data_IF_785015383827
#
_entry.id   IF_785015383827
#
_cell.length_a   1.000
_cell.length_b   1.000
_cell.length_c   1.000
_cell.angle_alpha   90.00
_cell.angle_beta   90.00
_cell.angle_gamma   90.00
#
_symmetry.space_group_name_H-M   'P 1'
#
loop_
_entity.id
_entity.type
_entity.pdbx_description
1 polymer ?
#
# COMPACT_ATOMS: atom_id res chain seq x y z
N UNK A 1 -31.07 -48.62 -44.19
CA UNK A 1 -31.49 -47.35 -43.91
C UNK A 1 -30.19 -47.56 -42.34
N UNK A 2 -29.11 -46.36 -43.17
CA UNK A 2 -28.39 -46.88 -41.48
C UNK A 2 -28.76 -46.59 -40.32
N UNK A 3 -28.06 -47.67 -39.15
CA UNK A 3 -28.69 -47.35 -37.47
C UNK A 3 -28.15 -46.04 -37.23
N UNK A 4 -28.51 -45.10 -36.21
CA UNK A 4 -27.78 -44.23 -35.21
C UNK A 4 -26.23 -44.36 -34.53
N UNK A 5 -26.27 -45.44 -34.46
CA UNK A 5 -24.76 -46.60 -34.29
C UNK A 5 -23.78 -46.44 -35.31
N UNK A 6 -24.29 -46.81 -37.05
CA UNK A 6 -23.58 -46.48 -38.02
C UNK A 6 -23.22 -45.43 -38.23
N UNK A 7 -23.92 -44.49 -38.23
CA UNK A 7 -23.65 -43.06 -38.68
C UNK A 7 -22.31 -42.21 -37.86
N UNK A 8 -22.70 -42.90 -36.44
CA UNK A 8 -21.42 -42.33 -34.88
C UNK A 8 -20.93 -43.52 -35.62
N UNK A 9 -20.14 -44.40 -35.73
CA UNK A 9 -18.99 -45.29 -36.08
C UNK A 9 -17.99 -44.82 -37.45
N UNK A 10 -18.94 -44.23 -38.67
CA UNK A 10 -18.62 -43.92 -39.44
C UNK A 10 -18.47 -42.67 -39.90
N UNK A 11 -19.07 -41.73 -38.99
CA UNK A 11 -19.04 -40.19 -39.17
C UNK A 11 -19.77 -39.54 -40.58
N UNK A 12 -20.15 -40.57 -41.30
CA UNK A 12 -21.04 -40.42 -42.36
C UNK A 12 -22.11 -39.42 -42.14
N UNK A 13 -22.28 -38.20 -42.65
CA UNK A 13 -23.40 -36.85 -42.46
C UNK A 13 -22.46 -36.38 -41.37
N UNK A 14 -21.99 -36.32 -40.85
CA UNK A 14 -21.31 -35.40 -39.62
C UNK A 14 -21.46 -34.10 -40.39
N UNK A 15 -22.07 -32.89 -38.83
CA UNK A 15 -21.24 -31.69 -39.75
C UNK A 15 -21.26 -30.62 -38.44
N UNK A 16 -20.61 -31.57 -37.26
CA UNK A 16 -20.38 -30.75 -36.09
C UNK A 16 -18.56 -31.77 -35.29
N UNK A 17 -17.84 -31.40 -35.34
CA UNK A 17 -16.67 -31.49 -34.66
C UNK A 17 -16.65 -31.78 -32.93
N UNK A 18 -16.72 -32.64 -32.03
CA UNK A 18 -16.07 -32.24 -30.37
C UNK A 18 -14.87 -32.48 -30.30
N UNK A 19 -14.23 -31.66 -29.49
CA UNK A 19 -12.58 -32.12 -29.24
C UNK A 19 -12.70 -32.10 -27.68
N UNK A 20 -12.28 -33.27 -26.95
CA UNK A 20 -12.63 -33.72 -25.83
C UNK A 20 -10.92 -33.71 -25.19
N UNK A 21 -10.15 -32.98 -24.25
CA UNK A 21 -8.64 -33.79 -24.07
C UNK A 21 -7.74 -33.89 -25.29
N UNK A 22 -8.44 -33.44 -26.55
CA UNK A 22 -7.51 -33.36 -27.76
C UNK A 22 -7.81 -34.90 -28.49
N UNK A 23 -9.16 -35.20 -27.89
CA UNK A 23 -9.64 -36.11 -29.05
C UNK A 23 -10.58 -35.79 -30.12
N UNK A 24 -11.45 -35.86 -31.01
CA UNK A 24 -11.82 -35.45 -32.22
C UNK A 24 -13.13 -36.42 -31.82
N UNK A 25 -14.53 -35.90 -31.82
CA UNK A 25 -16.32 -36.73 -32.03
C UNK A 25 -16.36 -36.11 -33.44
N UNK A 26 -16.88 -36.88 -34.56
CA UNK A 26 -17.29 -36.22 -35.81
C UNK A 26 -18.77 -36.98 -35.29
N UNK A 27 -19.95 -35.46 -34.90
CA UNK A 27 -20.73 -35.82 -34.30
C UNK A 27 -21.92 -34.80 -35.33
N UNK A 28 -23.27 -35.34 -35.19
CA UNK A 28 -24.46 -34.44 -36.16
C UNK A 28 -25.46 -34.20 -35.20
N UNK A 29 -25.63 -32.55 -35.37
CA UNK A 29 -26.33 -31.74 -34.76
C UNK A 29 -27.99 -32.50 -34.42
N UNK A 30 -28.47 -32.70 -35.63
CA UNK A 30 -29.70 -33.59 -35.37
C UNK A 30 -29.71 -34.61 -34.46
N UNK A 31 -28.69 -35.35 -34.31
CA UNK A 31 -28.69 -36.48 -33.23
C UNK A 31 -28.69 -36.05 -31.65
N UNK A 32 -27.35 -34.69 -31.45
CA UNK A 32 -27.09 -34.62 -30.52
C UNK A 32 -27.70 -33.43 -29.83
N UNK A 33 -28.37 -32.71 -30.85
CA UNK A 33 -28.96 -31.45 -30.03
C UNK A 33 -30.22 -31.97 -29.22
N UNK A 34 -31.25 -32.72 -30.15
CA UNK A 34 -32.72 -33.22 -29.81
C UNK A 34 -32.76 -33.76 -28.27
N UNK A 35 -31.44 -34.43 -27.89
CA UNK A 35 -30.78 -35.18 -26.49
C UNK A 35 -30.25 -34.42 -25.65
N UNK A 36 -29.87 -33.48 -25.97
CA UNK A 36 -28.98 -32.73 -24.52
C UNK A 36 -29.10 -30.92 -24.52
N UNK A 37 -29.51 -30.46 -24.04
CA UNK A 37 -30.11 -29.21 -24.18
C UNK A 37 -29.02 -28.28 -24.12
N UNK A 38 -27.61 -29.46 -22.80
CA UNK A 38 -26.97 -28.16 -23.41
C UNK A 38 -25.76 -28.57 -24.53
N UNK A 39 -25.59 -29.77 -25.17
CA UNK A 39 -25.18 -29.64 -26.32
C UNK A 39 -25.31 -28.69 -27.24
N UNK A 40 -26.70 -28.59 -27.52
CA UNK A 40 -27.74 -27.89 -28.32
C UNK A 40 -27.47 -26.51 -28.48
N UNK A 41 -27.12 -26.06 -27.33
CA UNK A 41 -26.94 -24.73 -26.52
C UNK A 41 -25.34 -24.20 -27.44
N UNK A 42 -24.53 -24.92 -26.22
CA UNK A 42 -23.26 -25.01 -26.52
C UNK A 42 -22.26 -25.32 -27.39
N UNK A 43 -22.90 -26.73 -28.04
CA UNK A 43 -22.35 -27.64 -29.11
C UNK A 43 -22.90 -26.94 -30.53
N UNK A 44 -23.75 -27.23 -30.63
CA UNK A 44 -24.77 -26.92 -31.84
C UNK A 44 -24.86 -25.54 -32.50
N UNK A 45 -24.99 -24.68 -31.15
CA UNK A 45 -24.67 -23.43 -31.85
C UNK A 45 -23.25 -22.39 -31.54
N UNK A 46 -22.05 -23.69 -31.52
CA UNK A 46 -20.60 -22.87 -31.36
C UNK A 46 -20.58 -22.00 -32.01
N UNK A 47 -20.18 -21.33 -31.59
CA UNK A 47 -19.38 -20.13 -32.87
C UNK A 47 -18.04 -20.53 -32.77
N UNK A 48 -17.13 -21.52 -32.34
CA UNK A 48 -16.00 -21.69 -33.13
C UNK A 48 -15.92 -22.72 -34.33
N UNK A 49 -14.68 -22.32 -34.93
CA UNK A 49 -14.12 -22.30 -36.51
C UNK A 49 -16.14 -22.09 -37.53
N UNK A 50 -16.49 -20.98 -37.14
CA UNK A 50 -17.71 -20.48 -37.76
C UNK A 50 -18.82 -21.80 -37.23
N UNK A 51 -18.91 -22.39 -36.15
CA UNK A 51 -19.84 -23.27 -35.75
C UNK A 51 -19.33 -24.74 -35.88
N UNK A 52 -18.35 -25.03 -36.89
CA UNK A 52 -17.77 -25.98 -36.98
C UNK A 52 -17.43 -27.19 -36.22
N UNK A 53 -16.89 -26.33 -35.17
CA UNK A 53 -16.18 -27.44 -34.07
C UNK A 53 -17.06 -26.73 -32.64
N UNK A 54 -16.49 -27.23 -31.54
CA UNK A 54 -16.71 -27.47 -29.91
C UNK A 54 -15.71 -27.82 -29.25
N UNK A 55 -15.21 -27.18 -27.81
CA UNK A 55 -14.24 -28.17 -27.50
C UNK A 55 -15.00 -27.90 -26.08
N UNK A 56 -14.94 -29.21 -25.30
CA UNK A 56 -15.46 -29.91 -23.68
C UNK A 56 -14.47 -29.07 -23.00
N UNK A 57 -15.04 -28.78 -21.99
CA UNK A 57 -14.40 -27.95 -20.85
C UNK A 57 -13.46 -29.30 -20.22
N UNK A 58 -12.50 -29.11 -19.87
CA UNK A 58 -11.29 -29.85 -19.40
C UNK A 58 -11.70 -30.80 -17.87
N UNK A 59 -12.67 -30.47 -17.64
CA UNK A 59 -13.13 -30.92 -16.22
C UNK A 59 -13.95 -32.51 -16.66
N UNK A 60 -14.32 -32.71 -17.93
CA UNK A 60 -15.05 -33.77 -18.07
C UNK A 60 -13.77 -34.83 -18.81
N UNK A 61 -13.87 -36.39 -17.79
CA UNK A 61 -12.92 -36.80 -18.21
C UNK A 61 -13.23 -37.65 -19.92
N UNK A 62 -12.53 -37.83 -20.81
CA UNK A 62 -12.73 -38.21 -22.24
C UNK A 62 -13.37 -40.14 -22.04
N UNK A 63 -13.19 -40.52 -21.06
CA UNK A 63 -13.95 -41.89 -20.94
C UNK A 63 -15.22 -41.31 -20.69
N UNK A 64 -16.06 -40.45 -19.79
CA UNK A 64 -16.68 -40.11 -19.47
C UNK A 64 -17.67 -39.72 -20.80
N UNK A 65 -17.26 -38.84 -21.59
CA UNK A 65 -17.77 -37.79 -22.68
C UNK A 65 -17.81 -39.31 -23.90
N UNK A 66 -17.01 -40.31 -23.63
CA UNK A 66 -17.33 -41.09 -24.74
C UNK A 66 -18.50 -42.05 -24.23
N UNK A 67 -18.66 -42.25 -23.27
CA UNK A 67 -20.17 -43.02 -22.88
C UNK A 67 -20.82 -42.14 -23.08
N UNK A 68 -21.22 -40.73 -22.96
CA UNK A 68 -22.01 -40.02 -22.93
C UNK A 68 -22.63 -39.75 -24.48
N UNK A 69 -21.48 -39.86 -25.69
CA UNK A 69 -21.93 -39.87 -27.10
C UNK A 69 -22.62 -41.10 -27.43
N UNK A 70 -21.80 -42.25 -26.65
CA UNK A 70 -22.32 -43.45 -26.61
C UNK A 70 -23.65 -43.37 -26.60
N UNK A 71 -24.45 -43.05 -25.33
CA UNK A 71 -25.63 -43.35 -25.16
C UNK A 71 -26.20 -42.15 -25.76
N UNK A 72 -26.32 -41.31 -26.13
CA UNK A 72 -26.79 -40.38 -27.08
C UNK A 72 -27.34 -40.63 -28.77
N UNK A 73 -26.43 -41.77 -28.85
CA UNK A 73 -26.43 -42.60 -30.38
C UNK A 73 -27.13 -43.66 -30.18
N UNK A 74 -26.80 -44.55 -28.77
CA UNK A 74 -27.84 -46.11 -29.17
C UNK A 74 -28.42 -46.29 -28.14
N UNK A 75 -28.71 -44.99 -27.07
CA UNK A 75 -29.40 -45.11 -25.89
C UNK A 75 -29.04 -46.04 -24.16
N UNK A 76 -27.14 -46.34 -24.93
CA UNK A 76 -26.96 -47.39 -23.72
C UNK A 76 -25.60 -47.18 -23.92
N UNK A 77 -25.31 -47.53 -22.78
CA UNK A 77 -23.48 -47.12 -22.39
C UNK A 77 -22.90 -49.16 -22.52
N UNK A 78 -23.88 -49.63 -22.60
CA UNK A 78 -23.06 -51.13 -22.35
C UNK A 78 -22.32 -51.44 -23.49
N UNK A 79 -22.96 -51.28 -25.10
CA UNK A 79 -22.16 -51.90 -26.03
C UNK A 79 -21.13 -50.89 -27.04
N UNK A 80 -20.24 -50.34 -25.58
CA UNK A 80 -19.03 -49.66 -25.82
C UNK A 80 -17.62 -50.19 -25.39
N UNK A 81 -17.63 -51.74 -25.24
CA UNK A 81 -16.33 -52.01 -24.73
C UNK A 81 -15.29 -52.58 -25.77
N UNK A 82 -15.70 -52.36 -27.49
CA UNK A 82 -14.67 -52.10 -28.03
C UNK A 82 -13.50 -50.89 -28.39
N UNK A 83 -13.98 -49.84 -27.73
CA UNK A 83 -13.08 -48.37 -27.89
C UNK A 83 -12.36 -48.31 -26.95
N UNK A 84 -12.31 -49.69 -25.87
CA UNK A 84 -11.00 -49.47 -25.05
C UNK A 84 -9.87 -49.96 -25.21
N UNK A 85 -9.23 -50.00 -26.04
CA UNK A 85 -7.94 -50.54 -26.56
C UNK A 85 -6.81 -49.83 -26.78
N UNK A 86 -5.70 -49.33 -25.70
CA UNK A 86 -5.09 -48.45 -25.91
C UNK A 86 -3.79 -48.69 -27.04
N UNK A 87 -4.36 -49.70 -27.86
CA UNK A 87 -3.28 -49.21 -29.94
C UNK A 87 -4.93 -49.17 -30.51
N UNK A 88 -4.82 -48.00 -30.96
CA UNK A 88 -5.96 -47.49 -31.68
C UNK A 88 -6.25 -48.70 -32.99
N UNK A 89 -7.59 -48.76 -33.06
CA UNK A 89 -7.80 -47.86 -34.47
C UNK A 89 -9.57 -47.07 -34.22
N UNK A 90 -9.49 -46.44 -36.06
CA UNK A 90 -11.07 -46.54 -36.55
C UNK A 90 -12.11 -45.41 -36.09
N UNK A 91 -11.89 -44.08 -35.04
CA UNK A 91 -12.46 -43.25 -36.01
C UNK A 91 -12.09 -42.74 -37.11
N UNK A 92 -12.30 -43.31 -38.30
CA UNK A 92 -12.42 -43.10 -39.70
C UNK A 92 -12.93 -41.71 -39.57
N UNK A 93 -11.82 -40.52 -39.93
CA UNK A 93 -12.10 -39.24 -40.44
C UNK A 93 -12.93 -39.46 -41.60
N UNK A 94 -14.52 -38.58 -42.01
CA UNK A 94 -15.00 -38.75 -42.90
C UNK A 94 -14.11 -38.88 -44.35
N UNK A 95 -14.18 -39.29 -45.37
CA UNK A 95 -13.27 -38.89 -46.88
C UNK A 95 -12.87 -37.35 -46.92
N UNK A 96 -11.68 -37.49 -47.12
CA UNK A 96 -10.80 -36.00 -47.03
C UNK A 96 -11.79 -34.97 -48.20
N UNK A 97 -12.67 -35.79 -49.11
CA UNK A 97 -13.52 -34.60 -50.22
C UNK A 97 -13.99 -34.44 -49.14
N UNK A 98 -15.32 -35.33 -48.64
CA UNK A 98 -16.33 -34.66 -47.96
C UNK A 98 -15.93 -33.83 -46.70
N UNK A 99 -14.96 -34.12 -45.79
CA UNK A 99 -14.32 -33.41 -45.08
C UNK A 99 -13.98 -31.64 -45.27
N UNK A 100 -13.04 -31.86 -46.15
CA UNK A 100 -12.90 -30.32 -46.97
C UNK A 100 -13.94 -29.81 -47.58
N UNK A 101 -15.14 -30.38 -47.86
CA UNK A 101 -16.54 -29.81 -48.36
C UNK A 101 -17.40 -29.38 -47.07
N UNK A 102 -17.23 -30.19 -46.64
CA UNK A 102 -18.23 -30.15 -44.76
C UNK A 102 -17.91 -29.08 -43.44
N UNK A 103 -16.56 -29.28 -43.47
CA UNK A 103 -15.18 -28.31 -42.83
C UNK A 103 -14.79 -27.29 -43.43
N UNK A 104 -14.90 -27.16 -43.60
CA UNK A 104 -13.91 -25.76 -45.22
C UNK A 104 -13.46 -24.56 -43.82
N UNK A 105 -13.81 -25.03 -43.03
CA UNK A 105 -12.65 -23.70 -41.82
C UNK A 105 -12.20 -24.51 -41.15
N UNK A 106 -12.34 -25.82 -40.64
CA UNK A 106 -11.55 -26.79 -39.96
C UNK A 106 -10.39 -27.57 -41.27
N UNK A 107 -10.62 -27.35 -42.28
CA UNK A 107 -9.45 -27.96 -43.29
C UNK A 107 -8.39 -26.52 -43.52
N UNK A 108 -9.12 -25.37 -43.45
CA UNK A 108 -8.23 -24.25 -43.84
C UNK A 108 -7.54 -24.52 -42.26
N UNK A 109 -7.45 -24.47 -41.22
CA UNK A 109 -6.71 -24.24 -40.48
C UNK A 109 -5.72 -25.92 -40.34
N UNK A 110 -6.14 -27.07 -40.93
CA UNK A 110 -4.76 -27.83 -40.83
C UNK A 110 -4.17 -27.32 -41.90
N UNK A 111 -4.43 -27.28 -43.14
CA UNK A 111 -3.73 -26.53 -44.21
C UNK A 111 -2.47 -25.54 -43.73
N UNK A 112 -3.06 -24.74 -42.81
CA UNK A 112 -1.83 -23.41 -42.19
C UNK A 112 -1.14 -24.23 -41.53
N UNK A 113 -1.27 -25.64 -41.00
CA UNK A 113 0.16 -26.54 -40.26
C UNK A 113 0.92 -26.60 -41.16
N UNK A 114 2.22 -26.25 -41.29
CA UNK A 114 3.07 -26.79 -41.98
C UNK A 114 4.18 -26.78 -41.05
N UNK A 115 4.61 -27.96 -40.98
CA UNK A 115 5.71 -28.49 -40.72
C UNK A 115 7.31 -28.15 -40.97
N UNK A 116 7.91 -28.20 -40.08
CA UNK A 116 9.40 -27.73 -40.87
C UNK A 116 9.83 -28.94 -41.90
N UNK A 117 10.27 -28.44 -43.40
CA UNK A 117 10.89 -29.45 -44.62
C UNK A 117 12.09 -30.18 -43.32
N UNK A 118 12.18 -31.49 -43.80
CA UNK A 118 13.23 -32.36 -43.75
C UNK A 118 13.63 -32.15 -45.41
N UNK A 119 15.11 -32.12 -45.33
CA UNK A 119 15.93 -32.16 -46.61
C UNK A 119 16.00 -33.39 -47.32
N UNK A 120 15.52 -32.94 -48.66
CA UNK A 120 15.30 -34.00 -49.59
C UNK A 120 16.96 -34.41 -49.86
N UNK A 121 17.39 -35.32 -49.93
CA UNK A 121 18.69 -35.77 -50.73
C UNK A 121 18.27 -35.82 -52.33
N UNK A 122 19.31 -35.61 -53.12
CA UNK A 122 18.90 -35.54 -54.74
C UNK A 122 17.81 -36.56 -55.62
N UNK A 123 17.28 -36.13 -56.07
CA UNK A 123 17.16 -36.29 -57.84
C UNK A 123 15.72 -36.27 -58.28
N UNK A 124 15.29 -34.93 -59.17
CA UNK A 124 14.55 -35.41 -59.99
C UNK A 124 13.08 -34.74 -60.15
N UNK A 125 12.92 -33.33 -60.93
CA UNK A 125 11.62 -33.03 -61.29
C UNK A 125 10.77 -32.70 -60.61
N UNK A 126 9.70 -31.05 -60.81
CA UNK A 126 9.09 -29.85 -60.19
C UNK A 126 7.68 -31.00 -60.15
N UNK A 127 7.52 -31.93 -59.00
CA UNK A 127 5.94 -31.64 -58.88
C UNK A 127 4.82 -31.54 -57.49
N UNK A 128 3.98 -30.94 -57.70
CA UNK A 128 3.33 -29.59 -56.65
C UNK A 128 3.95 -30.47 -55.47
N UNK A 129 3.59 -29.24 -54.43
CA UNK A 129 4.17 -29.53 -52.72
C UNK A 129 3.35 -30.69 -52.18
N UNK A 130 3.84 -32.15 -52.28
CA UNK A 130 2.91 -33.31 -51.52
C UNK A 130 3.31 -33.06 -50.30
N UNK A 131 1.86 -32.78 -49.92
CA UNK A 131 2.04 -32.21 -48.40
C UNK A 131 2.07 -33.89 -47.31
N UNK A 132 3.82 -34.05 -46.97
CA UNK A 132 4.20 -35.53 -46.94
C UNK A 132 3.79 -35.49 -45.50
N UNK A 133 3.43 -34.96 -44.36
CA UNK A 133 2.69 -34.64 -43.13
C UNK A 133 1.30 -35.26 -43.14
N UNK A 134 0.95 -36.68 -42.69
CA UNK A 134 -0.35 -37.12 -42.20
C UNK A 134 -1.10 -36.30 -41.16
N UNK A 135 -2.13 -35.81 -41.56
CA UNK A 135 -3.18 -35.29 -40.59
C UNK A 135 -3.05 -35.68 -39.60
N UNK A 136 -2.95 -36.68 -39.26
CA UNK A 136 -2.66 -37.49 -38.13
C UNK A 136 -1.51 -36.32 -36.90
N UNK A 137 -0.52 -36.64 -37.90
CA UNK A 137 0.95 -36.14 -37.31
C UNK A 137 0.84 -34.62 -36.99
N UNK A 138 -0.05 -33.79 -37.58
CA UNK A 138 -0.54 -32.44 -37.82
C UNK A 138 -0.59 -32.11 -36.62
N UNK A 139 -2.34 -32.87 -36.66
CA UNK A 139 -2.82 -32.83 -35.03
C UNK A 139 -1.93 -33.17 -33.98
N UNK A 140 -1.26 -34.31 -33.97
CA UNK A 140 -0.38 -34.77 -32.62
C UNK A 140 1.21 -33.13 -32.52
N UNK A 141 0.94 -32.41 -33.48
CA UNK A 141 2.00 -31.16 -33.14
C UNK A 141 1.39 -30.12 -32.36
N UNK A 142 -0.08 -30.26 -32.79
CA UNK A 142 -0.93 -29.02 -32.31
C UNK A 142 -0.93 -29.48 -31.20
N UNK A 143 -1.71 -30.53 -30.56
CA UNK A 143 -1.76 -31.01 -29.69
C UNK A 143 -0.44 -31.01 -27.97
N UNK A 144 0.44 -31.62 -29.04
CA UNK A 144 1.50 -31.59 -28.35
C UNK A 144 2.32 -29.78 -27.55
N UNK A 145 1.62 -29.27 -28.79
CA UNK A 145 2.15 -27.22 -28.66
C UNK A 145 1.03 -26.87 -27.42
N UNK A 146 0.05 -27.37 -27.58
CA UNK A 146 -0.72 -27.02 -26.54
C UNK A 146 -0.27 -27.86 -25.22
N UNK A 147 -0.19 -28.50 -25.45
CA UNK A 147 0.52 -29.64 -23.82
C UNK A 147 1.50 -28.52 -23.40
N UNK A 148 2.36 -28.31 -24.69
CA UNK A 148 3.33 -27.34 -23.61
C UNK A 148 3.20 -25.97 -23.33
N UNK A 149 1.65 -25.20 -23.56
CA UNK A 149 1.22 -24.02 -23.47
C UNK A 149 0.28 -24.52 -22.33
N UNK A 150 0.48 -24.54 -20.83
CA UNK A 150 -0.26 -24.87 -19.87
C UNK A 150 -1.80 -24.41 -19.79
N UNK A 151 -1.74 -23.21 -20.45
CA UNK A 151 -3.31 -22.36 -20.92
C UNK A 151 -3.14 -21.60 -22.05
N UNK A 152 -3.78 -21.94 -22.97
CA UNK A 152 -3.63 -20.77 -24.26
C UNK A 152 -4.33 -19.12 -23.78
N UNK A 153 -5.00 -19.05 -22.72
CA UNK A 153 -5.93 -18.14 -22.46
C UNK A 153 -5.12 -17.13 -21.06
N UNK A 154 -4.00 -17.89 -20.36
CA UNK A 154 -3.09 -17.28 -19.61
C UNK A 154 -2.93 -15.54 -19.63
N UNK A 155 -2.88 -14.74 -18.65
CA UNK A 155 -2.67 -13.24 -18.90
C UNK A 155 -1.00 -13.19 -18.66
N UNK A 156 -0.46 -14.18 -18.63
CA UNK A 156 0.85 -14.23 -18.17
C UNK A 156 1.96 -13.72 -19.26
N UNK A 157 2.48 -12.47 -19.14
CA UNK A 157 3.25 -12.05 -19.83
C UNK A 157 4.57 -12.83 -20.16
N UNK A 158 4.96 -12.95 -21.54
CA UNK A 158 6.22 -13.25 -21.99
C UNK A 158 7.37 -12.94 -21.41
N UNK A 159 8.06 -14.20 -20.93
CA UNK A 159 9.42 -13.98 -19.81
C UNK A 159 10.62 -13.93 -20.58
N UNK A 160 10.75 -14.61 -21.82
CA UNK A 160 12.06 -15.13 -22.42
C UNK A 160 11.71 -14.70 -24.23
N UNK A 161 12.76 -14.48 -25.22
CA UNK A 161 12.91 -14.28 -26.76
C UNK A 161 11.91 -15.85 -27.34
N UNK A 162 12.13 -16.88 -26.63
CA UNK A 162 11.35 -18.34 -27.09
C UNK A 162 9.73 -18.14 -26.90
N UNK A 163 9.74 -17.50 -25.63
CA UNK A 163 8.15 -17.56 -25.40
C UNK A 163 7.50 -16.24 -26.14
N UNK A 164 8.36 -15.51 -26.75
CA UNK A 164 7.37 -13.94 -28.00
C UNK A 164 7.35 -14.96 -28.88
N UNK A 165 8.67 -15.78 -29.38
CA UNK A 165 8.39 -16.14 -30.80
C UNK A 165 7.22 -17.64 -31.20
N UNK A 166 6.92 -17.96 -29.59
CA UNK A 166 5.95 -19.13 -29.59
C UNK A 166 4.21 -18.15 -29.64
N UNK A 167 3.90 -17.42 -28.87
CA UNK A 167 3.18 -16.09 -28.61
C UNK A 167 3.03 -15.56 -30.09
N UNK A 168 3.73 -15.41 -31.12
CA UNK A 168 3.54 -14.98 -32.54
C UNK A 168 3.40 -15.93 -33.15
N UNK A 169 3.50 -17.20 -32.88
CA UNK A 169 2.64 -18.20 -34.07
C UNK A 169 1.14 -18.34 -34.04
N UNK A 170 1.26 -18.65 -32.16
CA UNK A 170 -0.25 -17.85 -31.70
C UNK A 170 -1.05 -16.75 -32.49
N UNK A 171 -0.52 -15.98 -32.29
CA UNK A 171 -1.08 -14.69 -33.08
C UNK A 171 -1.20 -14.69 -34.52
N UNK A 172 -0.66 -15.24 -35.14
CA UNK A 172 -0.22 -15.16 -36.55
C UNK A 172 -1.62 -16.07 -36.93
N UNK A 173 -2.01 -17.14 -36.17
CA UNK A 173 -2.98 -18.44 -36.18
C UNK A 173 -3.99 -17.68 -35.64
N UNK A 174 -4.27 -17.22 -34.54
CA UNK A 174 -5.76 -16.39 -34.06
C UNK A 174 -5.75 -15.31 -35.22
N UNK A 175 -5.22 -14.60 -35.72
CA UNK A 175 -5.75 -13.96 -36.74
C UNK A 175 -6.04 -14.40 -38.59
N UNK A 176 -5.00 -15.53 -38.54
CA UNK A 176 -5.70 -16.41 -39.94
C UNK A 176 -7.48 -16.61 -39.62
N UNK A 177 -7.75 -16.97 -38.09
CA UNK A 177 -8.71 -17.79 -37.67
C UNK A 177 -9.98 -16.73 -37.43
N UNK A 178 -9.47 -15.27 -37.36
CA UNK A 178 -10.25 -14.57 -37.07
C UNK A 178 -10.74 -14.46 -35.39
N UNK A 179 -10.11 -15.04 -34.67
CA UNK A 179 -10.58 -15.30 -33.29
C UNK A 179 -9.65 -13.89 -32.49
N UNK A 180 -10.56 -12.41 -32.76
CA UNK A 180 -10.24 -11.21 -31.85
C UNK A 180 -9.36 -11.64 -30.80
N UNK A 181 -10.06 -12.28 -29.60
CA UNK A 181 -9.62 -12.52 -28.03
C UNK A 181 -8.78 -12.65 -28.08
N UNK A 182 -7.97 -14.33 -28.90
CA UNK A 182 -6.75 -14.71 -28.34
C UNK A 182 -5.32 -14.16 -29.26
N UNK A 183 -5.80 -12.95 -30.75
CA UNK A 183 -5.48 -12.31 -31.14
C UNK A 183 -4.75 -10.75 -30.43
N UNK A 184 -5.78 -10.55 -29.39
CA UNK A 184 -5.71 -9.68 -28.72
C UNK A 184 -4.87 -9.84 -27.09
N UNK A 185 -4.83 -11.33 -27.04
CA UNK A 185 -4.40 -11.83 -25.76
C UNK A 185 -2.66 -12.24 -26.43
N UNK A 186 -2.55 -12.46 -27.46
CA UNK A 186 -1.47 -12.81 -27.97
C UNK A 186 -0.23 -11.44 -27.66
N UNK A 187 -1.15 -10.51 -28.64
CA UNK A 187 -0.32 -9.22 -28.96
C UNK A 187 -0.40 -8.39 -27.65
N UNK A 188 -1.23 -8.72 -26.58
CA UNK A 188 -1.20 -7.86 -24.95
C UNK A 188 0.76 -8.30 -24.25
N UNK A 189 0.29 -9.72 -24.61
CA UNK A 189 1.94 -10.56 -23.93
C UNK A 189 3.20 -10.53 -24.89
N UNK A 190 3.12 -10.06 -25.78
CA UNK A 190 4.43 -10.01 -26.37
C UNK A 190 4.92 -8.20 -26.37
N UNK A 191 3.73 -7.58 -26.60
CA UNK A 191 3.90 -5.98 -25.65
C UNK A 191 4.57 -6.08 -24.43
N UNK A 192 3.64 -6.81 -23.43
CA UNK A 192 4.53 -6.61 -22.38
C UNK A 192 6.06 -7.16 -21.83
N UNK A 193 6.15 -7.87 -22.87
CA UNK A 193 7.67 -8.19 -22.86
C UNK A 193 8.64 -7.09 -23.43
N UNK A 194 8.45 -7.20 -24.58
CA UNK A 194 8.90 -5.56 -24.55
C UNK A 194 9.20 -4.17 -23.73
N UNK A 195 7.91 -3.94 -23.02
CA UNK A 195 8.34 -2.93 -22.18
C UNK A 195 8.86 -3.45 -21.14
N UNK A 196 8.84 -4.46 -20.90
CA UNK A 196 9.68 -4.87 -19.50
C UNK A 196 11.54 -4.81 -19.52
N UNK A 197 11.27 -5.26 -21.17
CA UNK A 197 13.39 -4.63 -21.52
C UNK A 197 13.21 -3.37 -22.01
N UNK A 198 12.47 -2.42 -22.35
CA UNK A 198 12.65 -0.80 -22.23
C UNK A 198 12.53 -0.45 -21.24
N UNK A 199 11.78 -1.30 -19.85
CA UNK A 199 12.07 -0.23 -18.75
C UNK A 199 13.56 -0.87 -17.73
N UNK A 200 14.03 -1.66 -18.55
CA UNK A 200 15.64 -2.13 -18.23
C UNK A 200 17.05 -0.89 -18.01
N UNK A 201 15.99 -0.21 -19.32
CA UNK A 201 16.71 1.02 -19.58
C UNK A 201 18.12 0.91 -20.58
N UNK A 202 19.28 1.62 -20.55
CA UNK A 202 20.32 1.37 -21.37
C UNK A 202 21.73 1.25 -20.35
N UNK A 203 22.13 -0.11 -20.82
CA UNK A 203 21.91 -0.61 -22.26
C UNK A 203 20.46 -1.26 -22.70
N UNK A 204 20.22 -0.89 -23.68
CA UNK A 204 19.22 -2.53 -24.27
C UNK A 204 19.48 -3.44 -24.77
N UNK A 205 19.12 -4.47 -24.31
CA UNK A 205 19.46 -6.23 -24.54
C UNK A 205 19.22 -6.46 -26.06
N UNK A 206 20.43 -6.82 -26.44
CA UNK A 206 20.67 -7.56 -27.55
C UNK A 206 19.23 -8.91 -28.35
N UNK A 207 19.19 -9.27 -27.24
CA UNK A 207 17.79 -9.95 -27.22
C UNK A 207 16.72 -9.18 -28.22
N UNK A 208 16.09 -7.70 -27.14
CA UNK A 208 15.14 -6.78 -27.28
C UNK A 208 15.56 -6.31 -28.41
N UNK A 209 16.47 -5.88 -29.49
CA UNK A 209 17.48 -5.74 -30.84
C UNK A 209 16.62 -6.81 -32.21
N UNK A 210 16.92 -7.93 -31.71
CA UNK A 210 16.45 -9.00 -32.19
C UNK A 210 14.54 -9.49 -32.84
N UNK A 211 14.37 -9.74 -31.47
CA UNK A 211 12.92 -9.80 -31.39
C UNK A 211 11.87 -8.62 -32.14
N UNK A 212 12.40 -7.36 -31.78
CA UNK A 212 11.48 -5.75 -32.21
C UNK A 212 11.91 -6.45 -33.86
N UNK A 213 13.32 -6.32 -34.79
CA UNK A 213 13.52 -6.34 -35.88
C UNK A 213 12.42 -7.65 -36.30
N UNK A 214 12.72 -9.02 -35.97
CA UNK A 214 11.49 -10.00 -36.05
C UNK A 214 10.56 -9.91 -35.95
N UNK A 215 9.49 -9.73 -34.78
CA UNK A 215 8.34 -9.14 -34.91
C UNK A 215 7.65 -8.26 -35.49
N UNK A 216 8.59 -7.23 -35.80
CA UNK A 216 7.81 -6.19 -36.15
C UNK A 216 8.23 -6.11 -37.64
N UNK A 217 8.76 -6.59 -38.02
CA UNK A 217 8.73 -7.08 -39.85
C UNK A 217 8.30 -7.99 -40.36
N UNK A 218 8.05 -9.03 -39.57
CA UNK A 218 7.14 -9.75 -39.36
C UNK A 218 5.29 -9.92 -39.13
N UNK A 219 4.90 -9.16 -38.44
CA UNK A 219 3.85 -8.84 -38.03
C UNK A 219 3.31 -7.39 -38.09
N UNK A 220 2.77 -6.25 -39.50
CA UNK A 220 2.69 -4.92 -39.12
C UNK A 220 1.61 -4.80 -38.22
N UNK A 221 0.86 -5.64 -37.38
CA UNK A 221 -0.04 -5.18 -36.70
C UNK A 221 0.74 -4.36 -34.73
N UNK A 222 1.87 -5.39 -35.09
CA UNK A 222 2.55 -4.85 -33.96
C UNK A 222 3.21 -3.31 -33.87
N UNK A 223 3.59 -2.94 -35.18
CA UNK A 223 3.93 -1.81 -35.11
C UNK A 223 3.62 -0.33 -34.22
N UNK A 224 2.52 -0.08 -34.55
CA UNK A 224 1.59 1.24 -34.11
C UNK A 224 1.61 0.67 -32.51
N UNK A 225 0.96 -0.19 -31.78
CA UNK A 225 1.54 -0.24 -30.46
C UNK A 225 2.81 -0.64 -29.70
N UNK A 226 4.10 -0.82 -30.88
CA UNK A 226 4.93 -0.73 -30.32
C UNK A 226 5.62 0.75 -30.54
N UNK A 227 5.47 1.59 -31.30
CA UNK A 227 5.36 3.12 -31.23
C UNK A 227 5.15 3.83 -30.26
N UNK A 228 3.38 3.29 -29.85
CA UNK A 228 3.21 3.98 -28.55
C UNK A 228 4.07 3.68 -26.82
N UNK A 229 4.88 2.73 -27.21
CA UNK A 229 5.70 1.72 -26.30
C UNK A 229 6.98 2.33 -26.21
N UNK A 230 7.49 2.53 -27.29
CA UNK A 230 8.54 3.03 -27.45
C UNK A 230 8.29 4.79 -27.37
N UNK A 231 6.96 5.43 -27.83
CA UNK A 231 7.09 7.10 -27.07
C UNK A 231 7.15 7.27 -25.83
N UNK A 232 6.87 6.33 -24.77
CA UNK A 232 6.76 6.14 -23.36
C UNK A 232 8.18 5.98 -23.06
N UNK A 233 9.17 5.24 -23.41
CA UNK A 233 10.49 5.20 -22.75
C UNK A 233 11.67 5.82 -23.74
N UNK A 234 11.18 6.33 -24.78
CA UNK A 234 12.20 7.27 -25.89
C UNK A 234 12.79 8.42 -25.08
N UNK A 235 12.04 9.54 -23.91
CA UNK A 235 12.70 10.34 -23.40
C UNK A 235 14.30 9.55 -22.30
N UNK A 236 13.86 8.48 -22.13
CA UNK A 236 15.01 7.58 -21.21
C UNK A 236 16.39 7.02 -22.29
N UNK A 237 15.28 6.14 -22.78
CA UNK A 237 16.17 5.33 -24.04
C UNK A 237 16.82 5.82 -25.16
N UNK A 238 16.89 6.94 -25.53
CA UNK A 238 17.28 8.19 -26.48
C UNK A 238 17.41 7.16 -28.03
N UNK A 239 17.94 8.22 -28.67
CA UNK A 239 18.00 7.54 -29.90
C UNK A 239 19.12 6.15 -30.01
N UNK A 240 18.30 5.08 -29.68
CA UNK A 240 19.07 3.99 -29.87
C UNK A 240 19.25 3.89 -31.19
N UNK A 241 21.01 3.46 -31.91
CA UNK A 241 20.81 3.30 -33.32
C UNK A 241 19.82 2.38 -34.18
N UNK A 242 19.73 1.03 -33.67
CA UNK A 242 19.44 -0.21 -33.79
C UNK A 242 17.65 0.22 -34.40
N UNK A 243 17.26 0.55 -33.27
CA UNK A 243 15.60 0.88 -32.66
C UNK A 243 15.35 1.98 -34.15
N UNK A 244 16.08 3.05 -33.91
CA UNK A 244 15.85 3.60 -34.61
C UNK A 244 15.75 3.92 -36.04
N UNK A 245 16.99 3.04 -36.53
CA UNK A 245 16.63 2.29 -37.69
C UNK A 245 15.80 1.68 -37.78
N UNK A 246 15.23 0.42 -37.22
CA UNK A 246 14.06 -0.14 -37.43
C UNK A 246 12.88 0.47 -37.92
N UNK A 247 12.62 1.49 -36.79
CA UNK A 247 11.17 2.49 -36.50
C UNK A 247 11.51 3.26 -37.76
N UNK A 248 12.51 3.98 -38.18
CA UNK A 248 12.31 4.74 -39.73
C UNK A 248 11.87 3.90 -40.79
N UNK A 249 12.40 2.52 -40.93
CA UNK A 249 12.43 1.67 -41.74
C UNK A 249 11.09 1.22 -41.71
N UNK A 250 10.16 1.57 -40.79
CA UNK A 250 8.40 0.65 -40.65
C UNK A 250 7.54 1.93 -40.82
N UNK A 251 8.09 2.49 -40.06
CA UNK A 251 6.97 3.98 -40.49
C UNK A 251 7.62 5.67 -40.25
N UNK A 252 8.56 5.71 -41.42
CA UNK A 252 9.07 7.17 -41.44
C UNK A 252 8.76 8.41 -41.60
N UNK A 253 7.14 8.39 -40.98
CA UNK A 253 6.71 9.84 -40.61
C UNK A 253 6.29 10.20 -39.41
N UNK A 254 5.92 8.53 -38.87
CA UNK A 254 6.12 8.52 -37.38
C UNK A 254 7.20 9.03 -36.41
N UNK A 255 7.84 8.62 -37.25
CA UNK A 255 9.91 8.91 -36.39
C UNK A 255 9.87 10.11 -36.95
N UNK A 256 9.90 10.31 -38.04
CA UNK A 256 10.22 11.99 -38.49
C UNK A 256 9.76 12.50 -36.98
N UNK A 257 8.49 12.72 -36.60
CA UNK A 257 8.07 13.40 -35.90
C UNK A 257 8.41 13.55 -34.37
N UNK A 258 8.54 12.28 -33.73
CA UNK A 258 9.18 11.84 -32.94
C UNK A 258 10.54 12.25 -32.51
N UNK A 259 11.35 12.27 -33.94
CA UNK A 259 12.96 12.79 -33.86
C UNK A 259 12.95 14.37 -33.99
N UNK A 260 11.96 15.13 -34.27
CA UNK A 260 11.63 16.52 -34.17
C UNK A 260 11.31 16.67 -32.68
N UNK A 261 10.55 15.96 -32.06
CA UNK A 261 10.32 16.14 -30.55
C UNK A 261 11.52 15.88 -29.52
N UNK A 262 12.21 14.92 -29.85
CA UNK A 262 13.29 14.68 -29.45
C UNK A 262 14.21 15.88 -28.31
N UNK A 263 14.39 16.88 -28.96
CA UNK A 263 15.24 17.74 -28.12
C UNK A 263 15.03 18.34 -27.44
N UNK A 264 13.28 19.09 -27.67
CA UNK A 264 12.49 19.66 -26.73
C UNK A 264 12.21 18.67 -25.55
N UNK A 265 12.36 17.36 -25.67
CA UNK A 265 11.84 16.62 -24.47
C UNK A 265 13.05 16.09 -23.80
N UNK A 266 14.78 16.42 -24.38
CA UNK A 266 15.69 16.28 -23.63
C UNK A 266 15.77 17.56 -22.84
N UNK A 267 15.41 18.90 -23.06
CA UNK A 267 15.38 20.08 -22.42
C UNK A 267 14.65 19.92 -21.68
N UNK A 268 13.59 19.02 -21.81
CA UNK A 268 12.36 19.30 -20.68
C UNK A 268 12.96 18.55 -19.30
N UNK A 269 13.52 17.00 -19.69
CA UNK A 269 13.72 16.31 -19.03
C UNK A 269 15.04 17.01 -18.21
N UNK A 270 15.95 17.74 -18.89
CA UNK A 270 17.44 18.37 -17.69
C UNK A 270 16.61 19.36 -17.23
N UNK A 271 15.88 19.85 -17.53
CA UNK A 271 15.04 20.91 -16.55
C UNK A 271 14.53 20.44 -15.40
N UNK A 272 13.90 19.56 -15.69
CA UNK A 272 12.87 18.50 -14.52
C UNK A 272 14.07 18.06 -13.54
N UNK A 273 15.13 17.71 -14.57
CA UNK A 273 16.46 17.11 -13.24
C UNK A 273 16.64 18.13 -12.50
N UNK A 274 17.50 19.04 -12.66
CA UNK A 274 17.99 20.35 -12.46
C UNK A 274 16.85 20.79 -11.10
N UNK A 275 15.55 20.90 -11.44
CA UNK A 275 14.49 21.34 -10.41
C UNK A 275 14.41 20.25 -9.36
N UNK A 276 14.77 18.50 -9.51
CA UNK A 276 14.51 17.70 -8.63
C UNK A 276 16.11 17.30 -7.56
N UNK A 277 16.89 17.91 -7.90
CA UNK A 277 17.86 17.77 -7.34
C UNK A 277 18.19 19.53 -6.85
N UNK A 278 17.68 20.05 -6.96
CA UNK A 278 17.81 21.42 -5.87
C UNK A 278 16.60 21.43 -4.85
N UNK A 279 15.65 20.68 -5.40
CA UNK A 279 14.68 20.03 -4.24
C UNK A 279 15.24 19.16 -3.40
N UNK A 280 16.02 17.87 -4.18
CA UNK A 280 16.79 17.51 -2.95
C UNK A 280 17.67 18.15 -2.12
N UNK A 281 18.49 19.13 -2.43
CA UNK A 281 19.24 19.85 -1.55
C UNK A 281 18.74 20.26 -0.80
N UNK A 282 17.24 21.34 -0.85
CA UNK A 282 16.70 21.74 -0.15
C UNK A 282 16.08 21.23 1.04
N UNK A 283 15.69 19.58 0.80
CA UNK A 283 15.18 18.99 1.48
C UNK A 283 16.26 18.53 2.33
N UNK A 284 17.31 18.22 1.83
CA UNK A 284 18.37 17.92 3.32
C UNK A 284 18.89 19.14 3.80
N UNK A 285 18.81 20.45 3.26
CA UNK A 285 19.01 21.99 4.35
C UNK A 285 17.87 21.73 5.09
N UNK A 286 16.72 21.57 4.88
CA UNK A 286 15.64 21.81 6.00
C UNK A 286 15.95 20.72 6.94
N UNK A 287 16.57 18.74 6.54
CA UNK A 287 16.56 18.06 7.79
C UNK A 287 17.72 18.36 8.64
N UNK A 288 19.25 19.25 8.00
CA UNK A 288 19.91 19.70 8.76
C UNK A 288 19.39 20.63 9.71
N UNK A 289 18.27 21.83 10.00
CA UNK A 289 17.66 22.80 10.17
C UNK A 289 16.83 22.21 11.27
N UNK A 290 15.56 20.90 10.78
CA UNK A 290 15.21 20.02 12.29
C UNK A 290 16.18 19.64 13.06
N UNK A 291 17.38 18.80 12.78
CA UNK A 291 18.37 18.20 13.59
C UNK A 291 19.26 19.89 14.46
N UNK A 292 18.98 20.33 14.08
CA UNK A 292 19.46 21.52 15.20
C UNK A 292 18.49 22.16 15.87
N UNK A 293 16.49 22.29 15.07
CA UNK A 293 15.82 22.30 16.48
C UNK A 293 15.86 21.38 17.29
N UNK A 294 15.93 20.47 17.04
CA UNK A 294 15.60 19.20 18.21
C UNK A 294 17.00 19.41 19.10
N UNK A 295 18.46 19.68 18.98
CA UNK A 295 19.15 19.63 19.67
C UNK A 295 19.08 21.07 21.11
N UNK A 296 18.29 22.25 20.20
CA UNK A 296 17.93 23.50 20.78
C UNK A 296 17.17 23.43 21.83
N UNK A 297 15.93 22.33 21.07
CA UNK A 297 14.66 21.95 22.44
C UNK A 297 15.25 20.92 23.43
N UNK A 298 15.99 20.34 22.76
CA UNK A 298 16.68 19.21 24.28
C UNK A 298 17.23 19.81 25.06
N UNK A 299 18.50 20.64 24.50
CA UNK A 299 18.70 21.73 25.47
C UNK A 299 17.81 22.42 26.33
N UNK A 300 16.90 22.95 25.85
CA UNK A 300 15.83 24.08 26.37
C UNK A 300 15.41 22.92 27.67
N UNK A 301 14.77 21.83 27.27
CA UNK A 301 14.42 21.22 27.86
C UNK A 301 15.11 20.57 29.46
N UNK A 302 15.97 20.66 29.48
CA UNK A 302 17.31 20.26 30.15
C UNK A 302 17.42 21.24 31.24
N UNK A 303 17.34 21.88 30.47
CA UNK A 303 17.43 23.53 31.63
C UNK A 303 16.16 23.83 32.01
N UNK A 304 15.11 23.82 31.56
CA UNK A 304 13.82 23.90 32.17
C UNK A 304 13.97 22.58 33.64
N UNK A 305 14.14 21.68 33.21
CA UNK A 305 14.25 20.26 34.05
C UNK A 305 14.95 21.02 35.56
N UNK A 306 16.22 21.43 35.26
CA UNK A 306 17.10 21.84 36.65
C UNK A 306 16.35 23.08 37.08
N UNK A 307 15.77 23.95 36.03
CA UNK A 307 15.29 25.05 36.92
C UNK A 307 14.15 24.71 37.49
N UNK A 308 13.10 23.30 37.39
CA UNK A 308 12.33 22.98 38.06
C UNK A 308 12.59 22.53 39.71
N UNK A 309 13.85 21.28 39.69
CA UNK A 309 14.29 20.99 40.78
C UNK A 309 14.73 22.20 41.43
N UNK A 310 15.56 23.28 40.69
CA UNK A 310 15.96 24.45 42.27
C UNK A 310 14.49 24.96 42.57
N UNK A 311 13.17 25.16 41.76
CA UNK A 311 12.20 25.72 42.26
C UNK A 311 11.75 25.28 43.28
N UNK A 312 11.81 23.48 43.22
CA UNK A 312 10.98 22.45 44.38
C UNK A 312 11.94 22.82 45.53
N UNK A 313 13.17 22.99 45.48
CA UNK A 313 14.44 22.56 46.53
C UNK A 313 14.34 24.07 47.63
N UNK A 314 14.00 24.93 47.20
CA UNK A 314 13.72 26.24 47.11
C UNK A 314 12.27 26.12 48.07
N UNK A 315 11.47 25.93 47.35
CA UNK A 315 9.80 25.75 48.19
C UNK A 315 10.30 24.61 49.07
N UNK A 316 10.98 23.75 49.24
CA UNK A 316 10.76 22.92 50.81
C UNK A 316 11.37 23.68 51.84
N UNK A 317 12.41 24.15 50.98
CA UNK A 317 13.02 25.54 52.21
C UNK A 317 12.34 26.14 52.89
N UNK A 318 11.26 27.10 52.07
CA UNK A 318 10.44 28.15 52.18
C UNK A 318 9.30 27.89 52.93
N UNK A 319 8.73 26.09 53.17
CA UNK A 319 7.84 25.27 53.55
C UNK A 319 8.42 25.20 54.86
N UNK A 320 10.06 24.50 55.37
CA UNK A 320 10.63 24.37 56.17
C UNK A 320 10.90 26.02 57.08
N UNK A 321 10.69 26.79 56.61
CA UNK A 321 11.12 28.04 57.13
C UNK A 321 9.68 28.66 58.15
N UNK A 322 8.61 27.97 57.27
CA UNK A 322 7.46 28.70 57.46
C UNK A 322 7.09 27.87 58.65
N UNK A 323 7.06 26.90 58.67
CA UNK A 323 7.01 26.40 60.27
C UNK A 323 7.76 26.74 61.13
N UNK A 324 9.06 26.67 60.77
CA UNK A 324 9.83 27.02 61.94
C UNK A 324 9.03 28.67 62.60
N UNK A 325 8.85 29.33 61.30
CA UNK A 325 8.39 31.01 61.60
C UNK A 325 7.15 31.07 62.26
N UNK A 326 5.94 29.92 62.13
CA UNK A 326 5.02 29.82 62.55
C UNK A 326 5.21 28.95 64.41
N UNK A 327 6.20 28.40 64.54
CA UNK A 327 6.77 27.67 65.60
C UNK A 327 6.81 29.21 66.60
N UNK A 328 7.93 30.00 65.83
CA UNK A 328 8.69 30.73 67.11
C UNK A 328 7.34 31.35 67.34
N UNK A 329 6.60 31.98 66.53
CA UNK A 329 5.56 32.91 66.61
C UNK A 329 5.07 32.60 67.43
N UNK A 330 4.06 31.16 67.50
CA UNK A 330 3.59 30.50 68.58
C UNK A 330 4.20 30.64 70.21
N UNK A 331 6.05 30.59 70.35
CA UNK A 331 6.72 30.61 71.07
C UNK A 331 6.48 31.79 71.58
N UNK A 332 6.56 33.05 70.64
CA UNK A 332 6.56 34.08 71.13
C UNK A 332 5.03 34.75 72.10
N UNK A 333 4.39 34.30 71.69
CA UNK A 333 2.63 34.28 71.80
C UNK A 333 2.65 34.12 73.21
N UNK A 334 3.38 32.20 73.40
CA UNK A 334 3.23 32.05 75.09
C UNK A 334 4.08 32.47 75.98
N UNK A 335 5.39 33.10 75.92
CA UNK A 335 6.16 34.18 76.16
C UNK A 335 5.29 35.19 76.56
N UNK A 336 4.95 36.05 75.89
CA UNK A 336 4.13 37.44 76.29
C UNK A 336 2.94 37.26 77.08
N UNK A 337 2.46 35.64 77.31
CA UNK A 337 1.46 35.52 77.94
C UNK A 337 1.67 35.33 79.59
N UNK A 338 2.82 34.59 79.51
CA UNK A 338 3.62 34.05 80.35
C UNK A 338 3.94 35.86 81.06
N UNK A 339 4.99 36.36 80.62
CA UNK A 339 5.33 37.66 80.76
C UNK A 339 4.28 38.75 81.03
N UNK A 340 2.87 38.63 80.74
CA UNK A 340 1.68 39.38 81.03
C UNK A 340 1.29 38.93 82.28
N UNK A 341 1.22 37.76 82.65
CA UNK A 341 0.91 37.39 84.11
C UNK A 341 2.07 37.40 85.15
N UNK A 342 3.58 36.92 84.88
CA UNK A 342 4.02 37.85 86.18
C UNK A 342 4.41 38.87 86.38
N UNK A 343 4.21 39.97 85.07
CA UNK A 343 4.09 41.16 85.37
C UNK A 343 2.51 41.78 86.43
N UNK A 344 1.81 40.73 85.94
CA UNK A 344 0.44 41.12 87.13
C UNK A 344 0.78 40.54 88.03
N UNK A 345 1.15 39.75 88.31
CA UNK A 345 1.75 38.78 89.88
C UNK A 345 2.78 39.51 90.83
N UNK A 346 3.79 40.44 89.97
CA UNK A 346 4.50 41.15 90.65
C UNK A 346 4.30 42.92 90.84
N UNK A 347 3.35 43.25 90.62
CA UNK A 347 1.76 44.23 90.36
C UNK A 347 1.62 44.20 91.93
N UNK A 348 0.76 42.79 91.79
CA UNK A 348 0.05 42.21 93.10
C UNK A 348 0.67 41.97 94.36
N UNK A 349 1.89 41.63 94.31
CA UNK A 349 2.58 41.45 95.30
C UNK A 349 3.96 42.63 95.67
N UNK A 350 3.86 43.82 95.20
CA UNK A 350 3.83 45.15 95.34
C UNK A 350 2.92 45.94 95.64
N UNK A 351 1.68 45.59 95.49
CA UNK A 351 0.00 46.00 96.07
C UNK A 351 0.46 45.69 98.07
N UNK A 352 0.84 44.06 98.10
CA UNK A 352 0.68 43.42 99.54
C UNK A 352 2.34 44.11 100.20
N UNK A 353 3.28 44.56 99.33
CA UNK A 353 4.00 44.81 100.22
C UNK A 353 4.35 46.28 100.53
N UNK A 354 3.17 47.07 99.73
CA UNK A 354 2.64 48.54 99.99
C UNK A 354 1.68 48.65 101.36
N UNK A 355 1.12 47.63 101.48
CA UNK A 355 0.08 47.30 102.83
C UNK A 355 0.52 47.05 103.98
N UNK A 356 2.23 46.68 104.50
CA UNK A 356 2.82 46.20 105.32
C UNK A 356 4.02 46.74 106.01
N UNK A 357 3.45 47.90 106.37
CA UNK A 357 4.79 48.10 107.45
C UNK A 357 5.83 49.59 107.36
N UNK A 358 5.65 50.64 108.04
CA UNK A 358 6.82 51.31 108.91
C UNK A 358 6.72 51.33 110.40
N UNK A 359 7.80 51.52 111.28
CA UNK A 359 9.52 51.62 110.67
C UNK A 359 10.21 51.09 112.18
N UNK A 360 11.67 50.58 111.78
CA UNK A 360 12.52 51.07 112.46
C UNK A 360 14.68 50.45 111.99
N UNK A 361 15.38 51.15 111.91
CA UNK A 361 16.66 50.94 111.82
C UNK A 361 17.42 50.25 110.98
N UNK A 362 18.22 50.78 110.09
CA UNK A 362 19.94 50.34 109.98
C UNK A 362 20.19 49.98 108.59
N UNK A 363 20.67 50.56 107.91
CA UNK A 363 22.00 50.33 107.09
C UNK A 363 22.37 48.82 106.22
N UNK A 364 21.82 48.31 105.14
CA UNK A 364 22.51 48.52 104.28
C UNK A 364 21.85 48.39 102.66
N UNK A 365 22.27 49.25 101.72
CA UNK A 365 21.51 49.56 100.58
C UNK A 365 21.67 47.57 99.43
N UNK A 366 20.36 47.57 98.99
CA UNK A 366 19.88 46.42 98.01
C UNK A 366 18.74 47.45 97.15
N UNK A 367 18.74 48.01 96.83
CA UNK A 367 17.93 49.13 95.66
C UNK A 367 18.28 48.64 94.75
N UNK A 368 16.64 48.72 93.84
CA UNK A 368 16.96 48.45 92.14
C UNK A 368 17.36 47.52 91.03
N UNK A 369 16.61 45.96 92.00
CA UNK A 369 16.51 44.91 91.01
C UNK A 369 15.37 44.57 90.23
N UNK A 370 14.04 45.00 91.28
CA UNK A 370 12.56 45.17 90.87
C UNK A 370 12.10 46.41 89.78
N UNK A 371 12.80 46.97 89.78
CA UNK A 371 12.59 48.51 88.85
C UNK A 371 13.46 48.23 87.46
N UNK A 372 14.28 47.57 87.83
CA UNK A 372 15.36 47.44 86.73
C UNK A 372 15.17 46.17 85.87
N UNK A 373 14.50 45.10 86.76
CA UNK A 373 13.99 44.16 85.72
C UNK A 373 12.44 44.35 85.33
N UNK A 374 11.50 45.25 86.11
CA UNK A 374 10.14 45.95 85.30
C UNK A 374 10.51 46.71 83.89
N UNK A 375 12.07 47.49 83.74
CA UNK A 375 12.30 48.69 82.39
C UNK A 375 12.66 48.01 81.38
N UNK A 376 13.72 46.71 82.23
CA UNK A 376 13.73 45.49 80.57
C UNK A 376 12.75 44.54 80.33
N UNK A 377 12.00 43.93 80.79
CA UNK A 377 10.63 43.48 80.84
C UNK A 377 9.79 44.74 79.84
N UNK A 378 9.64 45.79 80.04
CA UNK A 378 8.89 46.61 79.26
C UNK A 378 9.87 46.61 77.85
N UNK A 379 11.39 46.57 77.74
CA UNK A 379 12.13 47.36 76.75
C UNK A 379 11.78 45.85 76.22
N UNK A 380 11.74 44.69 76.57
CA UNK A 380 11.51 43.61 76.00
C UNK A 380 10.37 43.25 75.44
N UNK A 381 9.60 43.75 75.65
CA UNK A 381 8.04 43.57 75.26
C UNK A 381 7.77 44.48 74.13
N UNK A 382 8.45 45.45 73.77
CA UNK A 382 8.53 46.56 73.04
C UNK A 382 9.28 45.96 71.37
N UNK A 383 10.48 44.96 71.63
CA UNK A 383 11.08 44.45 70.87
C UNK A 383 10.36 43.41 70.43
N UNK A 384 9.82 42.53 71.07
CA UNK A 384 8.83 41.38 70.66
C UNK A 384 7.81 41.92 69.85
N UNK A 385 7.23 43.36 70.31
CA UNK A 385 5.87 43.63 69.56
C UNK A 385 6.42 44.02 68.21
N UNK A 386 7.51 44.88 67.96
CA UNK A 386 8.11 45.21 66.84
C UNK A 386 8.85 43.98 66.22
N UNK A 387 8.97 43.31 66.67
CA UNK A 387 9.39 42.12 65.67
C UNK A 387 8.19 41.30 65.30
N UNK A 388 6.88 41.30 65.79
CA UNK A 388 5.61 40.75 65.08
C UNK A 388 5.02 41.96 64.59
N UNK A 389 5.27 42.76 64.64
CA UNK A 389 4.64 43.72 63.42
C UNK A 389 5.55 42.82 61.90
N UNK A 390 6.82 43.58 62.42
CA UNK A 390 7.66 43.41 61.02
C UNK A 390 7.22 41.66 60.37
N UNK A 391 7.03 40.83 61.31
CA UNK A 391 6.89 39.44 60.79
C UNK A 391 5.03 39.01 60.39
N UNK A 392 4.50 40.48 60.69
CA UNK A 392 2.98 40.59 60.27
C UNK A 392 3.09 40.61 58.78
N UNK A 393 4.62 42.21 58.46
CA UNK A 393 4.25 42.91 57.31
C UNK A 393 4.90 41.69 56.45
N UNK A 394 5.87 40.96 56.72
CA UNK A 394 6.59 39.82 55.60
C UNK A 394 5.86 39.31 55.53
N UNK A 395 4.89 38.48 56.17
CA UNK A 395 3.53 37.34 56.12
C UNK A 395 2.67 38.21 54.87
N UNK A 396 2.31 39.43 55.12
CA UNK A 396 1.49 39.75 53.71
C UNK A 396 2.44 40.19 52.98
N UNK A 397 3.70 40.45 52.30
CA UNK A 397 3.92 40.58 51.20
C UNK A 397 3.86 38.82 50.72
N UNK A 398 4.25 37.94 51.75
CA UNK A 398 4.44 36.45 51.07
C UNK A 398 2.88 36.39 50.69
N UNK A 399 2.26 36.47 51.07
CA UNK A 399 0.72 36.30 50.77
C UNK A 399 0.75 37.35 49.54
N UNK A 400 0.77 38.17 49.29
CA UNK A 400 0.39 38.92 47.92
C UNK A 400 1.32 38.52 47.01
N UNK A 401 3.06 37.55 47.24
CA UNK A 401 3.60 37.24 46.16
C UNK A 401 2.80 36.35 45.57
N UNK A 402 2.13 35.04 46.61
CA UNK A 402 1.54 33.85 46.23
C UNK A 402 0.28 34.41 45.42
N UNK A 403 -0.28 35.24 45.86
CA UNK A 403 -1.51 36.26 44.69
C UNK A 403 -1.03 35.92 43.47
N UNK A 404 0.15 37.28 43.35
CA UNK A 404 0.41 37.42 42.12
C UNK A 404 0.99 36.10 41.53
N UNK A 405 1.06 35.03 41.73
CA UNK A 405 1.98 33.57 41.25
C UNK A 405 0.78 32.98 40.35
N UNK A 406 -0.30 32.69 41.45
CA UNK A 406 -1.67 32.10 41.25
C UNK A 406 -2.18 32.56 40.10
N UNK A 407 -1.96 34.13 39.63
CA UNK A 407 -3.08 35.21 38.59
C UNK A 407 -2.18 34.40 37.47
N UNK A 408 -0.88 34.39 37.24
CA UNK A 408 -0.14 34.02 36.55
C UNK A 408 -0.45 32.65 36.00
N UNK A 409 -0.18 31.98 37.10
CA UNK A 409 -0.59 30.55 36.77
C UNK A 409 -2.32 30.23 35.40
N UNK A 410 -2.91 30.99 36.34
CA UNK A 410 -4.43 31.13 35.59
C UNK A 410 -4.25 31.63 34.24
N UNK A 411 -3.39 32.50 33.94
CA UNK A 411 -2.96 33.26 32.69
C UNK A 411 -2.46 32.08 31.74
N UNK A 412 -1.56 31.57 31.98
CA UNK A 412 -0.83 30.46 31.50
C UNK A 412 -1.41 29.22 31.16
N UNK A 413 -2.94 28.52 32.00
CA UNK A 413 -3.85 27.77 31.63
C UNK A 413 -5.29 28.34 30.42
N UNK A 414 -5.24 29.66 30.74
CA UNK A 414 -6.24 30.00 29.55
C UNK A 414 -5.17 30.41 28.36
N UNK A 415 -4.11 30.28 28.48
CA UNK A 415 -3.16 30.81 27.39
C UNK A 415 -3.06 29.15 26.87
N UNK A 416 -3.08 28.47 27.17
CA UNK A 416 -2.85 26.60 27.31
C UNK A 416 -4.13 26.36 26.38
N UNK A 417 -5.82 26.67 26.99
CA UNK A 417 -6.68 26.31 26.50
C UNK A 417 -7.62 27.14 25.53
N UNK A 418 -6.52 28.18 25.12
CA UNK A 418 -7.06 29.14 23.75
C UNK A 418 -5.99 28.25 22.88
N UNK A 419 -4.46 27.92 23.10
CA UNK A 419 -3.86 27.35 22.02
C UNK A 419 -4.72 25.85 21.76
N UNK A 420 -5.25 24.49 22.80
CA UNK A 420 -5.96 24.14 22.18
C UNK A 420 -7.26 24.28 21.14
N UNK A 421 -8.28 24.95 21.44
CA UNK A 421 -9.04 25.41 20.88
C UNK A 421 -8.68 25.93 19.62
N UNK A 422 -7.78 26.76 19.03
CA UNK A 422 -7.03 26.39 17.58
C UNK A 422 -7.12 25.67 17.07
N UNK A 423 -5.97 24.46 17.91
CA UNK A 423 -5.48 22.80 17.23
C UNK A 423 -6.78 22.50 16.92
N UNK A 424 -7.58 22.54 17.67
CA UNK A 424 -9.15 21.48 17.61
C UNK A 424 -9.86 22.56 16.00
N UNK A 425 -9.79 23.50 16.20
CA UNK A 425 -10.49 24.41 15.10
C UNK A 425 -9.16 23.91 13.55
N UNK A 426 -8.24 23.96 13.44
CA UNK A 426 -7.10 24.09 12.57
C UNK A 426 -7.76 22.16 11.99
N UNK A 427 -7.78 20.89 12.99
CA UNK A 427 -8.10 20.25 12.81
C UNK A 427 -9.38 19.87 11.99
N UNK A 428 -10.15 20.62 12.82
CA UNK A 428 -11.63 20.42 11.67
C UNK A 428 -11.79 20.83 10.49
N UNK A 429 -11.09 22.11 10.25
CA UNK A 429 -11.17 22.59 8.62
C UNK A 429 -10.14 22.38 7.42
N UNK A 430 -8.92 20.98 8.20
CA UNK A 430 -8.39 20.11 7.30
C UNK A 430 -9.09 19.34 6.87
N UNK A 431 -10.57 18.78 7.66
CA UNK A 431 -11.12 18.06 6.94
C UNK A 431 -12.33 17.19 7.97
N UNK A 432 -12.60 16.18 7.20
CA UNK A 432 -14.13 15.24 8.25
C UNK A 432 -13.46 14.02 8.42
N UNK A 433 -13.67 13.48 9.91
CA UNK A 433 -13.39 11.86 10.17
C UNK A 433 -13.76 11.06 8.73
N UNK A 434 -12.43 10.44 8.24
CA UNK A 434 -12.62 9.59 7.16
C UNK A 434 -13.69 8.30 7.26
N UNK A 435 -13.79 7.76 8.22
CA UNK A 435 -15.00 6.66 8.71
C UNK A 435 -16.15 7.41 8.59
N UNK A 436 -16.80 8.38 9.40
CA UNK A 436 -18.45 9.00 9.94
C UNK A 436 -18.76 10.15 8.64
N UNK A 437 -17.77 10.49 8.01
CA UNK A 437 -17.61 11.90 7.46
C UNK A 437 -18.03 12.93 8.08
N UNK A 438 -18.48 13.26 9.05
CA UNK A 438 -18.60 14.59 10.49
C UNK A 438 -17.13 15.01 10.73
N UNK A 439 -17.82 15.93 11.32
CA UNK A 439 -16.39 17.15 12.26
C UNK A 439 -15.88 16.33 12.97
N UNK A 440 -14.42 16.27 13.45
CA UNK A 440 -13.49 15.27 14.22
C UNK A 440 -13.99 15.35 15.37
N UNK A 441 -14.87 14.66 16.30
CA UNK A 441 -14.95 14.65 17.85
C UNK A 441 -14.04 13.65 18.47
N UNK A 442 -12.99 14.25 18.61
CA UNK A 442 -11.62 13.07 18.76
C UNK A 442 -11.18 12.44 20.56
N UNK A 443 -10.83 11.69 20.59
CA UNK A 443 -9.85 11.43 21.89
C UNK A 443 -8.17 11.41 21.12
N UNK A 444 -7.50 12.38 22.22
CA UNK A 444 -6.26 12.24 22.02
C UNK A 444 -5.59 10.94 22.53
N UNK A 445 -5.18 10.14 22.10
CA UNK A 445 -4.15 9.12 22.31
C UNK A 445 -2.56 10.13 22.94
N UNK A 446 -1.74 9.23 23.65
CA UNK A 446 -0.14 9.65 24.22
C UNK A 446 0.49 8.50 24.39
N UNK A 447 0.23 7.50 22.98
CA UNK A 447 1.16 6.46 22.86
C UNK A 447 2.87 6.73 22.53
N UNK A 448 2.60 8.12 21.74
CA UNK A 448 4.09 8.06 21.13
C UNK A 448 4.60 9.65 21.30
N UNK A 449 5.52 9.88 21.73
CA UNK A 449 6.37 11.78 21.62
C UNK A 449 6.29 12.17 20.30
N UNK A 450 6.34 11.37 19.43
CA UNK A 450 6.54 12.41 18.12
C UNK A 450 5.14 12.44 17.07
N UNK A 451 4.12 12.12 17.86
CA UNK A 451 2.80 11.95 17.10
C UNK A 451 1.53 11.64 17.89
N UNK A 452 0.38 12.95 17.20
CA UNK A 452 -0.49 13.27 18.16
C UNK A 452 -1.56 12.12 17.44
N UNK A 453 -2.14 11.30 18.06
CA UNK A 453 -3.42 10.17 18.02
C UNK A 453 -4.35 10.76 17.97
N UNK A 454 -4.66 11.18 17.07
CA UNK A 454 -6.65 11.66 16.95
C UNK A 454 -7.74 10.24 16.42
N UNK A 455 -8.27 10.01 17.20
CA UNK A 455 -9.07 8.77 17.04
C UNK A 455 -10.43 9.70 17.47
N UNK A 456 -11.44 9.09 16.45
CA UNK A 456 -13.45 9.41 16.07
C UNK A 456 -13.64 8.49 17.40
N UNK A 457 -14.19 9.87 17.70
CA UNK A 457 -15.51 8.93 19.24
C UNK A 457 -16.17 7.81 18.48
N UNK A 458 -16.70 8.52 17.52
CA UNK A 458 -18.05 7.73 17.08
C UNK A 458 -17.51 6.47 16.31
N UNK A 459 -16.64 6.58 15.67
CA UNK A 459 -16.29 5.65 14.58
C UNK A 459 -15.28 4.65 14.80
N UNK A 460 -14.47 5.26 15.52
CA UNK A 460 -12.79 4.70 16.43
C UNK A 460 -12.02 4.39 15.54
N UNK A 461 -11.84 5.18 14.50
CA UNK A 461 -11.13 5.67 13.30
C UNK A 461 -10.31 6.54 13.51
N UNK A 462 -8.85 6.07 13.44
CA UNK A 462 -7.74 6.93 13.93
C UNK A 462 -6.83 7.32 12.59
N UNK A 463 -6.41 8.49 13.03
CA UNK A 463 -5.99 9.49 12.09
C UNK A 463 -4.13 10.20 13.37
N UNK A 464 -3.46 9.62 12.38
CA UNK A 464 -2.19 10.50 13.59
C UNK A 464 -1.63 11.49 12.42
N UNK A 465 -1.40 13.12 13.49
CA UNK A 465 -1.37 13.72 12.95
C UNK A 465 0.92 14.05 13.29
N UNK A 466 1.25 14.25 12.55
CA UNK A 466 2.94 13.75 12.65
C UNK A 466 3.42 15.41 12.70
#
# INVERSE_FOLDING_TARGET
MATLRELFTTAEGCDLIIICQGEFFFVHKAVIGPQSAVLKTEACNSSFLNGEAYLVDDDVPLTVFRKILAFLYCGDISGFPELLRPAGPQWLPPPLEYFARTFPHTDRFLRTVIGKPIAKTDNGLPSAELDMISNTRKWSVLTEKQRVMKDLYDEKSCNSPTEVSQELDIFAAAQQLKITSLEALAMKKVLAWFEKELQLGRPLSEDLHKIADLVLRKEKAFVKPFFSLYAKFFPALGMDLSLSRLMKDLDRTTFDLFAQLHPNWITERNRLNETNEQNRQRAKALEGEIELLKGQCTSSENTYKKDMETVKEALKTAQVNEIASAAKAELLERLNKSLQMDLLMAKVSNLKTKESNLPKADNQPKIDTAAEDAEKLKKQLIDVQLALKQHKADHQKLKNALKKEKEKLKDQLDDLKYAFKQFVADVNESGRCAGCKREWNFTLGHDHYTAINISCKLCRKDAWYY
#
